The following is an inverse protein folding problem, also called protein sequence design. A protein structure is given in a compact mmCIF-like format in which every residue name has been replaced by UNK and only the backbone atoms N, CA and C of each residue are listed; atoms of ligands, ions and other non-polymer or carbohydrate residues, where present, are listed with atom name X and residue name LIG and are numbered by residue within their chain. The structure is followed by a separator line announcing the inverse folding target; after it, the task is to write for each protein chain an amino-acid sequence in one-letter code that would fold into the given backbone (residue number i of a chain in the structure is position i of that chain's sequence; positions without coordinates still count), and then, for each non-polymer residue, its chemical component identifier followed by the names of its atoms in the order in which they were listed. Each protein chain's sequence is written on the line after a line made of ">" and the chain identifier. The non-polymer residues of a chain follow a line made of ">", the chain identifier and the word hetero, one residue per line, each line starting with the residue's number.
data_IF_709113144044
#
_entry.id   IF_709113144044
#
_cell.length_a   1.000
_cell.length_b   1.000
_cell.length_c   1.000
_cell.angle_alpha   90.00
_cell.angle_beta   90.00
_cell.angle_gamma   90.00
#
_symmetry.space_group_name_H-M   'P 1'
#
loop_
_entity.id
_entity.type
_entity.pdbx_description
1 polymer ?
#
# COMPACT_ATOMS: atom_id res chain seq x y z
N UNK A 1 -6.69 16.04 -7.20
CA UNK A 1 -5.12 15.83 -7.50
C UNK A 1 -5.40 15.21 -9.07
N UNK A 2 -4.04 15.65 -9.83
CA UNK A 2 -3.78 15.64 -10.94
C UNK A 2 -2.50 14.63 -10.73
N UNK A 3 -2.01 13.22 -10.97
CA UNK A 3 -1.05 12.32 -10.97
C UNK A 3 -0.21 12.12 -12.33
N UNK A 4 -0.76 12.89 -13.32
CA UNK A 4 -0.15 12.63 -14.71
C UNK A 4 1.48 13.24 -14.49
N UNK A 5 1.81 14.17 -13.58
CA UNK A 5 3.02 14.26 -13.59
C UNK A 5 3.89 13.73 -12.84
N UNK A 6 3.52 12.76 -11.41
CA UNK A 6 3.96 12.08 -10.95
C UNK A 6 4.26 10.64 -11.90
N UNK A 7 3.19 10.30 -12.30
CA UNK A 7 3.64 9.14 -13.04
C UNK A 7 4.42 9.06 -14.08
N UNK A 8 4.81 10.54 -14.78
CA UNK A 8 5.53 10.97 -15.58
C UNK A 8 7.09 11.04 -15.41
N UNK A 9 6.82 11.51 -14.05
CA UNK A 9 8.52 11.18 -13.04
C UNK A 9 8.91 10.07 -13.06
N UNK A 10 8.08 9.50 -12.60
CA UNK A 10 8.14 7.66 -12.01
C UNK A 10 8.64 7.03 -13.34
N UNK A 11 7.45 6.91 -14.25
CA UNK A 11 8.29 6.43 -15.58
C UNK A 11 9.75 6.83 -15.51
N UNK A 12 10.41 7.86 -15.92
CA UNK A 12 11.88 7.95 -16.10
C UNK A 12 12.61 7.55 -15.21
N UNK A 13 12.05 7.67 -13.71
CA UNK A 13 12.92 7.16 -12.89
C UNK A 13 12.87 5.44 -13.31
N UNK A 14 12.23 4.95 -13.08
CA UNK A 14 12.00 3.39 -13.72
C UNK A 14 12.71 2.83 -14.78
N UNK A 15 12.90 3.88 -15.75
CA UNK A 15 13.89 3.51 -17.14
C UNK A 15 15.53 3.48 -17.14
N UNK A 16 15.57 3.70 -15.86
CA UNK A 16 17.19 3.68 -14.85
C UNK A 16 17.66 2.37 -14.65
N UNK A 17 18.67 1.96 -14.90
CA UNK A 17 19.19 0.62 -14.47
C UNK A 17 19.54 0.27 -12.68
N UNK A 18 19.43 1.43 -12.36
CA UNK A 18 19.46 1.85 -10.74
C UNK A 18 18.10 1.85 -10.13
N UNK A 19 16.77 1.59 -11.27
CA UNK A 19 15.58 2.23 -10.19
C UNK A 19 15.24 1.71 -8.58
N UNK A 20 15.13 2.39 -7.92
CA UNK A 20 15.01 1.73 -6.43
C UNK A 20 13.47 0.74 -6.26
N UNK A 21 13.65 -0.01 -5.71
CA UNK A 21 12.18 -1.29 -5.54
C UNK A 21 11.37 0.01 -5.16
N UNK A 22 11.24 1.06 -3.99
CA UNK A 22 10.04 2.06 -4.22
C UNK A 22 9.56 2.93 -4.87
N UNK A 23 10.30 2.69 -5.60
CA UNK A 23 9.47 3.66 -7.16
C UNK A 23 8.20 2.89 -7.95
N UNK A 24 8.20 1.44 -7.58
CA UNK A 24 7.01 0.69 -7.84
C UNK A 24 5.92 0.76 -7.10
N UNK A 25 6.46 1.08 -5.85
CA UNK A 25 5.13 0.84 -4.64
C UNK A 25 4.65 2.37 -4.84
N UNK A 26 5.27 3.54 -5.50
CA UNK A 26 4.70 4.92 -5.61
C UNK A 26 3.72 4.47 -7.31
N UNK A 27 4.39 4.18 -7.60
CA UNK A 27 3.52 3.82 -8.69
C UNK A 27 2.29 2.94 -8.90
N UNK A 28 2.48 2.05 -8.00
CA UNK A 28 1.24 1.41 -7.55
C UNK A 28 0.46 2.14 -6.83
N UNK A 29 0.57 3.16 -5.90
CA UNK A 29 0.05 4.40 -5.47
C UNK A 29 -0.65 5.33 -5.94
N UNK A 30 -0.19 5.24 -6.92
CA UNK A 30 -0.66 6.64 -8.42
C UNK A 30 -1.51 6.13 -9.30
N UNK A 31 -1.64 4.27 -9.26
CA UNK A 31 -2.60 3.98 -9.91
C UNK A 31 -3.87 3.57 -9.22
N UNK A 32 -3.27 3.06 -7.90
CA UNK A 32 -4.79 2.90 -6.88
C UNK A 32 -5.16 4.55 -6.65
N UNK A 33 -4.67 5.86 -6.65
CA UNK A 33 -5.83 7.04 -6.48
C UNK A 33 -6.34 7.22 -7.68
N UNK A 34 -5.77 6.65 -9.03
CA UNK A 34 -6.72 7.18 -10.34
C UNK A 34 -7.93 5.75 -10.49
N UNK A 35 -8.01 4.82 -9.56
CA UNK A 35 -8.65 3.99 -9.67
C UNK A 35 -8.28 2.76 -10.68
N UNK A 36 -7.06 3.13 -10.86
CA UNK A 36 -6.79 1.90 -12.10
C UNK A 36 -6.31 0.55 -11.10
N UNK A 37 -7.10 -0.15 -10.68
CA UNK A 37 -6.56 -1.41 -9.89
C UNK A 37 -5.68 -2.10 -10.53
N UNK A 38 -6.01 -2.71 -11.41
CA UNK A 38 -4.90 -3.81 -12.20
C UNK A 38 -3.50 -3.30 -12.62
N UNK A 39 -3.54 -1.73 -12.98
CA UNK A 39 -2.18 -1.18 -13.04
C UNK A 39 -1.45 -1.21 -11.45
N UNK A 40 -2.27 -0.79 -10.88
CA UNK A 40 -1.76 -0.45 -9.28
C UNK A 40 -1.15 -2.27 -8.58
N UNK A 41 -1.78 -3.13 -9.09
CA UNK A 41 -1.60 -4.71 -8.86
C UNK A 41 -0.36 -5.37 -9.70
N UNK A 42 -0.12 -5.15 -10.70
CA UNK A 42 0.91 -5.35 -11.97
C UNK A 42 2.08 -4.56 -10.88
N UNK A 43 1.92 -3.36 -10.35
CA UNK A 43 3.00 -2.23 -10.07
C UNK A 43 3.85 -2.77 -8.63
N UNK A 44 2.72 -3.54 -8.02
CA UNK A 44 3.03 -4.37 -7.03
C UNK A 44 3.89 -5.27 -7.26
N UNK A 45 3.18 -6.41 -8.55
CA UNK A 45 3.77 -7.98 -8.46
C UNK A 45 5.16 -7.21 -9.02
N UNK A 46 5.79 -6.12 -10.10
CA UNK A 46 7.25 -6.08 -10.59
C UNK A 46 7.71 -5.64 -9.59
N UNK A 47 7.37 -4.74 -8.31
CA UNK A 47 8.21 -3.87 -7.32
C UNK A 47 8.73 -5.45 -6.81
N UNK A 48 7.75 -6.35 -6.08
CA UNK A 48 8.12 -7.60 -5.41
C UNK A 48 9.41 -8.56 -6.26
N UNK A 49 9.08 -8.66 -7.91
CA UNK A 49 10.12 -9.46 -8.45
C UNK A 49 11.44 -8.85 -8.44
N UNK A 50 11.40 -7.18 -8.32
CA UNK A 50 12.57 -6.92 -8.52
C UNK A 50 13.57 -6.64 -7.07
N UNK A 51 12.66 -5.98 -5.49
CA UNK A 51 12.76 -6.92 -4.48
C UNK A 51 12.02 -7.35 -3.17
N UNK A 52 12.29 -8.55 -3.19
CA UNK A 52 11.20 -8.97 -2.08
C UNK A 52 11.49 -8.69 -0.63
N UNK A 53 11.82 -7.37 -0.16
CA UNK A 53 11.93 -6.41 0.78
C UNK A 53 11.24 -5.67 0.81
N UNK A 54 10.21 -5.33 -0.36
CA UNK A 54 8.77 -4.03 -1.02
C UNK A 54 8.00 -4.73 0.78
N UNK A 55 8.19 -6.07 0.73
CA UNK A 55 6.65 -6.75 1.45
C UNK A 55 6.97 -6.45 3.20
N UNK A 56 8.25 -5.58 3.24
CA UNK A 56 8.57 -5.31 4.39
C UNK A 56 8.04 -3.70 4.71
N UNK A 57 7.74 -3.09 3.70
CA UNK A 57 7.15 -1.61 3.88
C UNK A 57 5.85 -1.38 4.13
N UNK A 58 5.32 -0.58 4.87
CA UNK A 58 3.52 -0.70 5.28
C UNK A 58 2.79 -0.38 4.64
N UNK A 59 3.97 0.96 3.21
CA UNK A 59 2.81 1.15 2.42
C UNK A 59 2.46 -0.07 1.28
N UNK A 60 3.18 -0.80 1.20
CA UNK A 60 3.11 -2.49 0.25
C UNK A 60 1.87 -2.73 1.19
N UNK A 61 1.81 -2.91 2.10
CA UNK A 61 0.74 -4.01 2.37
C UNK A 61 -0.59 -2.84 2.55
N UNK A 62 -0.88 -1.43 2.94
CA UNK A 62 -1.59 -0.34 2.68
C UNK A 62 -2.58 -0.36 1.15
N UNK A 63 -1.57 -0.56 0.05
CA UNK A 63 -2.20 -0.48 -1.07
C UNK A 63 -2.91 -2.10 -1.39
N UNK A 64 -2.20 -2.96 -1.03
CA UNK A 64 -2.38 -4.33 -1.06
C UNK A 64 -3.94 -4.55 -0.54
N UNK A 65 -4.13 -3.57 0.59
CA UNK A 65 -5.32 -3.68 1.49
C UNK A 65 -6.39 -3.32 0.94
N UNK A 66 -6.16 -2.08 0.26
CA UNK A 66 -7.16 -1.16 -0.49
C UNK A 66 -7.46 -2.34 -1.70
N UNK A 67 -6.74 -2.94 -2.29
CA UNK A 67 -6.73 -3.52 -3.55
C UNK A 67 -7.86 -4.96 -3.42
N UNK A 68 -7.38 -5.63 -2.17
CA UNK A 68 -8.31 -6.53 -1.20
C UNK A 68 -9.36 -6.26 -1.26
N UNK A 69 -9.88 -5.09 -0.77
CA UNK A 69 -11.03 -4.44 -0.06
C UNK A 69 -11.71 -4.21 -1.17
N UNK A 70 -11.33 -3.72 -2.45
CA UNK A 70 -11.86 -3.29 -3.66
C UNK A 70 -12.43 -4.79 -4.62
N UNK A 71 -11.52 -5.72 -4.33
CA UNK A 71 -12.14 -7.18 -4.89
C UNK A 71 -12.86 -7.58 -3.97
N UNK A 72 -13.94 -7.02 -3.00
CA UNK A 72 -14.27 -7.95 -1.84
C UNK A 72 -13.90 -8.93 -1.09
N UNK A 73 -12.52 -8.61 -0.61
CA UNK A 73 -11.66 -9.64 0.30
C UNK A 73 -11.67 -8.80 1.36
N UNK A 74 -12.57 -8.46 2.01
CA UNK A 74 -12.49 -8.09 3.22
C UNK A 74 -11.56 -8.37 4.62
N UNK A 75 -11.90 -9.60 4.48
CA UNK A 75 -10.99 -10.23 5.42
C UNK A 75 -9.34 -10.37 5.50
N UNK A 76 -9.08 -10.77 3.52
CA UNK A 76 -7.76 -10.60 3.55
C UNK A 76 -7.11 -9.16 3.77
N UNK A 77 -7.98 -8.03 3.51
CA UNK A 77 -7.56 -6.73 3.36
C UNK A 77 -6.96 -6.90 5.32
N UNK A 78 -8.72 -7.17 6.01
CA UNK A 78 -7.70 -6.38 7.57
C UNK A 78 -6.73 -7.46 7.41
N UNK A 79 -6.37 -8.95 7.61
CA UNK A 79 -5.25 -9.87 7.87
C UNK A 79 -3.23 -8.88 7.20
N UNK A 80 -3.94 -7.89 6.20
CA UNK A 80 -2.64 -7.57 5.49
C UNK A 80 -2.74 -6.29 6.29
N UNK A 81 -3.33 -5.57 6.71
CA UNK A 81 -3.36 -4.41 7.81
C UNK A 81 -2.68 -4.63 8.88
N UNK A 82 -3.34 -5.93 9.55
CA UNK A 82 -2.63 -6.22 10.21
C UNK A 82 -1.52 -6.70 10.53
N UNK A 83 -0.77 -7.66 9.45
CA UNK A 83 0.65 -8.07 9.41
C UNK A 83 1.37 -6.54 9.20
N UNK A 84 0.70 -5.44 8.43
CA UNK A 84 1.37 -4.38 8.35
C UNK A 84 1.94 -3.75 9.80
N UNK A 85 0.97 -3.89 10.40
CA UNK A 85 1.25 -2.54 12.33
C UNK A 85 2.24 -4.15 13.26
N UNK A 86 2.34 -4.88 12.27
CA UNK A 86 3.14 -5.81 13.02
C UNK A 86 4.86 -6.00 12.92
N UNK A 87 4.92 -4.93 11.47
CA UNK A 87 6.21 -4.93 10.97
C UNK A 87 7.27 -3.75 11.78
N UNK A 88 8.65 -4.22 12.20
CA UNK A 88 9.58 -3.74 12.81
C UNK A 88 9.46 -2.13 12.30
N UNK A 89 9.54 -2.01 10.81
CA UNK A 89 9.11 -0.87 10.36
C UNK A 89 8.03 0.35 10.86
N UNK A 90 7.24 0.00 10.99
CA UNK A 90 5.87 0.19 11.77
C UNK A 90 5.85 0.18 13.00
N UNK A 91 6.85 -0.35 14.41
CA UNK A 91 6.78 -0.13 14.88
C UNK A 91 8.20 0.83 15.92
N UNK A 92 9.24 0.97 14.82
CA UNK A 92 10.35 2.10 15.45
C UNK A 92 9.28 3.49 15.67
N UNK A 93 10.06 3.87 16.41
CA UNK A 93 9.98 4.96 17.08
C UNK A 93 10.91 5.61 16.30
N UNK A 94 10.64 7.03 15.35
CA UNK A 94 11.19 8.05 14.70
C UNK A 94 12.80 8.08 15.42
N UNK A 95 13.73 7.09 14.98
CA UNK A 95 15.37 7.30 15.49
C UNK A 95 15.98 7.85 14.23
N UNK A 96 15.96 9.22 13.93
CA UNK A 96 17.14 10.24 13.69
C UNK A 96 17.82 9.14 12.17
N UNK A 97 17.58 9.11 11.43
CA UNK A 97 18.42 9.01 10.32
C UNK A 97 17.13 8.85 8.99
N UNK A 98 16.66 10.35 8.56
CA UNK A 98 15.76 10.29 7.20
C UNK A 98 16.97 9.72 6.02
N UNK A 99 17.28 8.62 5.87
CA UNK A 99 17.71 8.21 4.59
C UNK A 99 17.41 7.06 3.76
N UNK A 100 15.71 6.81 4.09
CA UNK A 100 15.27 6.27 3.35
C UNK A 100 13.64 6.29 3.40
N UNK A 101 12.57 5.89 2.11
CA UNK A 101 11.28 6.24 2.59
C UNK A 101 10.64 6.17 4.19
N UNK A 102 10.93 6.73 4.87
CA UNK A 102 10.50 6.34 6.10
C UNK A 102 8.78 6.67 6.26
N UNK A 103 8.35 5.78 6.97
CA UNK A 103 6.83 6.37 7.40
C UNK A 103 6.82 7.68 7.85
N UNK A 104 5.81 8.24 7.76
CA UNK A 104 5.47 9.19 8.46
C UNK A 104 4.27 8.75 9.48
N UNK A 105 3.47 9.74 10.12
CA UNK A 105 2.64 9.99 11.10
C UNK A 105 1.58 9.76 10.32
N UNK A 106 1.71 10.22 9.03
CA UNK A 106 0.57 10.05 8.14
C UNK A 106 0.42 8.63 7.65
N UNK A 107 1.39 8.29 7.50
CA UNK A 107 0.95 6.96 6.92
C UNK A 107 0.10 6.06 7.92
N UNK A 108 1.30 5.92 9.12
CA UNK A 108 0.32 5.39 10.44
C UNK A 108 -0.91 5.36 10.46
N UNK A 109 -1.45 6.56 10.23
CA UNK A 109 -2.77 7.11 10.59
C UNK A 109 -3.32 6.29 9.29
N UNK A 110 -3.12 6.70 8.15
CA UNK A 110 -3.73 5.76 7.33
C UNK A 110 -3.68 4.12 6.84
N UNK A 111 -3.23 3.47 7.47
CA UNK A 111 -3.30 2.11 8.23
C UNK A 111 -4.26 2.13 8.86
N UNK A 112 -4.21 2.93 9.98
CA UNK A 112 -5.51 2.91 10.93
C UNK A 112 -6.67 3.23 10.36
N UNK A 113 -6.47 3.78 9.70
CA UNK A 113 -8.08 4.68 9.12
C UNK A 113 -8.60 3.23 7.90
N UNK A 114 -8.04 2.99 7.66
CA UNK A 114 -8.05 1.76 6.12
C UNK A 114 -8.59 0.22 7.54
N UNK A 115 -7.89 0.13 7.83
CA UNK A 115 -8.22 -1.20 8.78
C UNK A 115 -9.35 -1.19 9.74
N UNK A 116 -9.75 0.36 10.21
CA UNK A 116 -11.11 0.85 11.40
C UNK A 116 -12.48 0.93 9.53
N UNK A 117 -11.75 1.13 8.80
CA UNK A 117 -13.23 1.20 7.60
C UNK A 117 -13.30 -0.12 7.05
N UNK A 118 -11.91 -1.16 6.79
CA UNK A 118 -12.46 -2.82 7.08
C UNK A 118 -13.16 -3.37 7.60
N UNK A 119 -13.02 -3.35 8.97
CA UNK A 119 -13.68 -3.82 10.38
C UNK A 119 -15.48 -3.26 9.66
N UNK A 120 -15.59 -2.14 9.60
CA UNK A 120 -16.47 -1.38 9.48
C UNK A 120 -17.90 -2.35 8.37
N UNK A 121 -16.91 -2.27 7.32
CA UNK A 121 -17.53 -3.04 5.79
C UNK A 121 -17.66 -4.61 6.35
N UNK A 122 -16.83 -5.30 7.31
CA UNK A 122 -17.23 -6.58 7.45
C UNK A 122 -18.29 -6.76 8.37
N UNK A 123 -18.83 -5.71 9.43
CA UNK A 123 -19.89 -5.91 9.99
C UNK A 123 -21.59 -5.09 8.95
N UNK A 124 -21.00 -4.83 8.17
CA UNK A 124 -22.25 -4.97 7.25
C UNK A 124 -22.49 -5.68 6.38
N UNK A 125 -21.35 -6.43 6.08
CA UNK A 125 -21.54 -8.20 5.16
C UNK A 125 -21.85 -9.14 6.15
N UNK A 126 -21.69 -8.84 7.32
CA UNK A 126 -22.45 -10.06 8.17
C UNK A 126 -23.65 -9.64 8.80
N UNK A 127 -23.81 -8.69 8.18
CA UNK A 127 -25.39 -8.34 8.83
C UNK A 127 -25.97 -8.70 7.42
N UNK A 128 -25.94 -8.03 5.99
CA UNK A 128 -27.00 -8.56 5.11
C UNK A 128 -26.53 -10.18 4.81
N UNK A 129 -25.39 -11.03 5.21
CA UNK A 129 -25.45 -12.33 5.10
C UNK A 129 -26.43 -13.04 6.23
N UNK A 130 -27.26 -12.44 7.40
CA UNK A 130 -28.39 -12.93 8.09
C UNK A 130 -29.57 -12.59 8.18
N UNK A 131 -30.25 -11.77 7.09
CA UNK A 131 -31.45 -11.20 6.37
C UNK A 131 -31.79 -12.36 5.32
#
# INVERSE_FOLDING_TARGET
>A
MDFTEAERLLRKCMDKDDCPAEAYLLMAQVHLHKNNYEESRKSLDVGLSYNFKVREHPLYHLIRAKLLKQSKQIDASIQTLQKAIELPSFKAEQSKKREKLELVDTDRIAIYLELMDSYQQLNQVVCFSKC
#
